data_IF_806639309781
#
_entry.id   IF_806639309781
#
_cell.length_a   1.000
_cell.length_b   1.000
_cell.length_c   1.000
_cell.angle_alpha   90.00
_cell.angle_beta   90.00
_cell.angle_gamma   90.00
#
_symmetry.space_group_name_H-M   'P 1'
#
loop_
_entity.id
_entity.type
_entity.pdbx_description
1 polymer ?
#
# COMPACT_ATOMS: atom_id res chain seq x y z
N UNK A 1 -22.68 -19.92 32.39
CA UNK A 1 -21.48 -19.61 32.19
C UNK A 1 -20.64 -20.49 31.10
N UNK A 2 -20.53 -20.29 29.73
CA UNK A 2 -20.33 -20.75 29.09
C UNK A 2 -19.08 -20.46 28.63
N UNK A 3 -17.71 -20.71 28.74
CA UNK A 3 -16.44 -19.93 27.94
C UNK A 3 -16.43 -19.62 26.64
N UNK A 4 -16.47 -18.78 26.09
CA UNK A 4 -16.05 -18.35 24.62
C UNK A 4 -14.47 -19.06 24.56
N UNK A 5 -14.51 -19.90 23.43
CA UNK A 5 -13.47 -20.87 23.25
C UNK A 5 -12.58 -19.80 21.87
N UNK A 6 -11.41 -19.46 22.65
CA UNK A 6 -10.04 -19.34 21.81
C UNK A 6 -10.16 -19.91 20.99
N UNK A 7 -10.56 -20.09 19.53
CA UNK A 7 -9.96 -21.41 18.74
C UNK A 7 -10.73 -20.54 17.02
N UNK A 8 -9.85 -19.47 16.74
CA UNK A 8 -10.07 -18.51 15.78
C UNK A 8 -8.81 -17.98 15.54
N UNK A 9 -7.98 -18.18 15.71
CA UNK A 9 -5.98 -17.54 15.11
C UNK A 9 -5.73 -19.05 14.53
N UNK A 10 -6.35 -20.03 14.14
CA UNK A 10 -5.14 -20.81 13.88
C UNK A 10 -5.27 -21.20 12.44
N UNK A 11 -5.92 -19.93 11.65
CA UNK A 11 -5.85 -20.30 9.96
C UNK A 11 -4.84 -19.21 9.26
N UNK A 12 -3.84 -18.66 9.76
CA UNK A 12 -3.12 -18.02 8.89
C UNK A 12 -1.46 -19.42 9.12
N UNK A 13 -1.64 -20.37 8.34
CA UNK A 13 -0.64 -21.18 8.01
C UNK A 13 0.26 -20.53 7.31
N UNK A 14 1.36 -20.49 7.54
CA UNK A 14 2.88 -20.01 6.74
C UNK A 14 3.13 -19.96 5.53
N UNK A 15 2.45 -18.62 5.04
CA UNK A 15 1.58 -17.65 4.21
C UNK A 15 2.95 -17.61 3.29
N UNK A 16 4.08 -18.17 3.53
CA UNK A 16 5.32 -17.51 3.15
C UNK A 16 6.65 -16.48 3.60
N UNK A 17 7.35 -16.12 3.05
CA UNK A 17 7.84 -14.93 3.59
C UNK A 17 8.34 -14.06 2.27
N UNK A 18 8.26 -12.43 2.45
CA UNK A 18 8.52 -11.83 0.96
C UNK A 18 10.10 -11.73 0.98
N UNK A 19 10.59 -12.19 1.87
CA UNK A 19 12.48 -12.40 2.44
C UNK A 19 12.32 -11.03 2.77
N UNK A 20 13.75 -10.43 2.45
CA UNK A 20 14.38 -9.33 3.10
C UNK A 20 13.62 -8.12 2.07
N UNK A 21 13.38 -7.20 2.62
CA UNK A 21 12.77 -5.96 2.10
C UNK A 21 13.53 -4.93 1.90
N UNK A 22 14.68 -4.67 2.64
CA UNK A 22 15.76 -3.99 3.36
C UNK A 22 16.00 -3.01 2.16
N UNK A 23 16.55 -3.53 1.04
CA UNK A 23 17.36 -3.14 -0.11
C UNK A 23 16.13 -2.31 -0.67
N UNK A 24 14.99 -2.22 -0.37
CA UNK A 24 13.64 -1.49 -0.97
C UNK A 24 12.90 -0.46 -0.05
N UNK A 25 13.98 -0.18 1.30
CA UNK A 25 13.72 0.79 1.96
C UNK A 25 12.89 2.16 1.40
N UNK A 26 14.15 2.53 0.62
CA UNK A 26 13.51 3.77 -0.19
C UNK A 26 11.97 4.01 -1.28
N UNK A 27 11.63 2.28 -1.48
CA UNK A 27 10.36 2.65 -2.27
C UNK A 27 9.41 1.88 -1.30
N UNK A 28 9.59 1.04 -0.18
CA UNK A 28 8.39 0.63 0.22
C UNK A 28 8.33 0.82 1.91
N UNK A 29 7.43 0.44 2.47
CA UNK A 29 7.43 0.05 4.12
C UNK A 29 6.50 -0.88 4.15
N UNK A 30 7.93 -1.59 5.01
CA UNK A 30 7.61 -3.20 5.02
C UNK A 30 6.43 -3.14 6.63
N UNK A 31 5.28 -3.93 6.37
CA UNK A 31 4.57 -4.15 7.58
C UNK A 31 5.19 -4.73 8.47
N UNK A 32 6.23 -5.87 8.36
CA UNK A 32 6.19 -6.61 9.73
C UNK A 32 7.68 -5.92 10.57
N UNK A 33 8.62 -4.57 10.28
CA UNK A 33 9.15 -3.39 10.65
C UNK A 33 8.13 -2.39 11.15
N UNK A 34 7.04 -2.41 10.77
CA UNK A 34 5.67 -0.94 10.73
C UNK A 34 4.84 -1.71 10.97
N UNK A 35 3.92 -2.29 12.11
CA UNK A 35 2.86 -2.73 12.49
C UNK A 35 1.54 -2.08 12.54
N UNK A 36 1.87 -0.69 12.25
CA UNK A 36 1.07 0.21 11.98
C UNK A 36 0.69 0.43 10.59
N UNK A 37 1.12 -0.20 9.86
CA UNK A 37 0.32 -0.20 8.15
C UNK A 37 -0.76 -0.78 8.36
N UNK A 38 -0.88 -2.04 9.31
CA UNK A 38 -1.70 -2.76 9.15
C UNK A 38 -3.39 -1.93 9.51
N UNK A 39 -3.21 -0.92 10.57
CA UNK A 39 -4.42 0.30 10.85
C UNK A 39 -5.15 0.90 10.11
N UNK A 40 -3.34 0.87 8.71
CA UNK A 40 -4.21 1.54 7.76
C UNK A 40 -5.01 1.30 6.69
N UNK A 41 -5.54 -0.12 6.53
CA UNK A 41 -6.83 -0.85 6.24
C UNK A 41 -8.27 -0.32 6.91
N UNK A 42 -8.18 -0.07 8.43
CA UNK A 42 -9.29 -0.08 8.59
C UNK A 42 -10.13 1.55 8.46
N UNK A 43 -9.06 2.40 7.79
CA UNK A 43 -9.98 3.25 7.25
C UNK A 43 -10.36 3.53 5.88
N UNK A 44 -10.06 2.04 5.03
CA UNK A 44 -10.18 1.61 4.11
C UNK A 44 -11.61 0.77 3.96
N UNK A 45 -12.25 0.42 4.84
CA UNK A 45 -13.05 -0.25 5.31
C UNK A 45 -14.32 0.43 5.14
N UNK A 46 -14.35 1.59 5.34
CA UNK A 46 -15.40 2.73 5.16
C UNK A 46 -15.85 2.85 3.50
N UNK A 47 -14.84 2.61 3.09
CA UNK A 47 -15.72 2.75 1.14
C UNK A 47 -15.53 1.63 0.13
N UNK A 48 -14.95 0.91 1.17
CA UNK A 48 -14.29 -0.40 -0.15
C UNK A 48 -15.95 -1.36 0.17
N UNK A 49 -16.22 -2.08 -0.81
CA UNK A 49 -17.49 -3.06 -1.42
C UNK A 49 -17.31 -3.40 -0.25
N UNK A 50 -18.31 -3.78 -0.14
CA UNK A 50 -19.00 -5.08 1.32
C UNK A 50 -17.93 -6.44 1.01
N UNK A 51 -18.11 -6.82 -0.41
CA UNK A 51 -17.29 -7.82 -0.75
C UNK A 51 -15.55 -8.28 0.15
N UNK A 52 -15.12 -6.77 0.27
CA UNK A 52 -13.83 -6.35 0.55
C UNK A 52 -13.42 -5.50 1.93
N UNK A 53 -14.02 -4.91 1.97
CA UNK A 53 -14.14 -4.32 3.35
C UNK A 53 -13.93 -5.43 4.08
N UNK A 54 -13.59 -5.38 5.44
CA UNK A 54 -13.70 -5.75 6.83
C UNK A 54 -13.34 -7.63 6.40
N UNK A 55 -12.11 -7.67 5.18
CA UNK A 55 -12.32 -9.35 5.04
C UNK A 55 -10.55 -9.40 5.94
N UNK A 56 -10.54 -10.41 6.32
CA UNK A 56 -9.11 -10.85 7.08
C UNK A 56 -8.11 -10.43 5.69
N UNK A 57 -7.01 -9.83 6.10
CA UNK A 57 -6.24 -9.26 5.16
C UNK A 57 -4.35 -9.20 6.18
N UNK A 58 -3.66 -9.78 5.88
CA UNK A 58 -2.18 -10.04 6.05
C UNK A 58 -1.90 -8.79 5.56
N UNK A 59 -1.45 -8.25 6.36
CA UNK A 59 -0.04 -7.02 5.25
C UNK A 59 0.89 -6.83 5.31
N UNK A 60 1.64 -6.66 3.98
CA UNK A 60 2.69 -6.92 3.50
C UNK A 60 3.67 -6.12 3.65
N UNK A 61 3.56 -5.12 2.88
CA UNK A 61 3.83 -3.66 2.97
C UNK A 61 3.16 -2.55 1.98
N UNK A 62 3.65 -1.66 2.14
CA UNK A 62 3.15 -0.18 1.44
C UNK A 62 4.17 0.27 0.65
N UNK A 63 3.63 0.99 -0.58
CA UNK A 63 4.60 1.96 -1.19
C UNK A 63 4.77 3.11 -0.18
N UNK A 64 6.01 4.04 -0.71
CA UNK A 64 6.12 5.30 -0.60
C UNK A 64 5.22 6.40 -0.71
N UNK A 65 4.48 5.82 -1.56
CA UNK A 65 3.03 6.81 -2.33
C UNK A 65 1.99 6.13 -1.24
N UNK A 66 1.96 5.12 -0.61
CA UNK A 66 0.92 4.39 0.32
C UNK A 66 0.35 3.76 -0.20
N UNK A 67 0.26 3.00 -1.25
CA UNK A 67 -0.26 1.83 -2.04
C UNK A 67 -0.43 0.61 -1.11
N UNK A 68 -1.22 -0.07 -0.49
CA UNK A 68 -1.57 -1.47 0.17
C UNK A 68 -1.17 -2.48 -0.56
N UNK A 69 0.02 -3.08 0.05
CA UNK A 69 -0.02 -4.78 -0.60
C UNK A 69 -0.25 -5.48 0.88
N UNK A 70 -1.10 -6.39 0.10
CA UNK A 70 -1.93 -7.40 1.26
C UNK A 70 -2.00 -8.92 1.01
N UNK A 71 -1.98 -10.22 1.96
CA UNK A 71 -2.39 -11.08 1.25
C UNK A 71 -3.80 -11.39 1.86
N UNK A 72 -4.93 -12.55 1.41
CA UNK A 72 -5.56 -13.02 1.41
C UNK A 72 -4.99 -14.45 2.74
N UNK A 73 -6.39 -15.09 3.30
CA UNK A 73 -6.29 -16.70 4.32
C UNK A 73 -5.32 -17.22 3.10
N UNK A 74 -6.06 -17.41 1.86
CA UNK A 74 -5.77 -18.42 0.95
C UNK A 74 -4.26 -18.06 0.57
N UNK A 75 -3.44 -17.24 0.91
CA UNK A 75 -2.03 -16.95 0.22
C UNK A 75 -2.49 -15.80 -0.98
N UNK A 76 -3.75 -16.05 -1.73
CA UNK A 76 -4.10 -14.82 -3.30
C UNK A 76 -3.61 -13.33 -2.41
N UNK A 77 -2.45 -12.55 -2.81
CA UNK A 77 -1.86 -11.26 -2.86
C UNK A 77 -2.89 -10.21 -3.68
N UNK A 78 -2.97 -8.84 -3.14
CA UNK A 78 -3.62 -8.01 -3.77
C UNK A 78 -2.93 -6.54 -3.23
N UNK A 79 -3.13 -5.07 -4.00
CA UNK A 79 -2.74 -3.69 -4.23
C UNK A 79 -4.75 -3.47 -3.55
N UNK A 80 -4.17 -2.53 -2.80
CA UNK A 80 -5.02 -1.02 -2.98
C UNK A 80 -4.74 0.14 -3.11
N UNK A 81 -5.24 0.23 -4.37
CA UNK A 81 -4.99 1.78 -4.76
C UNK A 81 -5.11 2.79 -4.15
N UNK A 82 -4.83 3.62 -3.55
CA UNK A 82 -5.19 4.74 -2.49
C UNK A 82 -5.64 5.68 -3.77
N UNK A 83 -5.22 6.15 -4.63
CA UNK A 83 -5.34 7.12 -5.57
C UNK A 83 -6.85 7.17 -6.16
N UNK A 84 -6.99 5.48 -6.34
CA UNK A 84 -8.77 5.72 -7.14
C UNK A 84 -9.62 5.00 -6.21
N UNK A 85 -8.61 3.98 -5.00
CA UNK A 85 -9.68 3.19 -4.06
C UNK A 85 -9.92 1.83 -4.79
N UNK A 86 -9.26 1.43 -5.96
CA UNK A 86 -9.87 0.22 -6.31
C UNK A 86 -8.87 -1.08 -6.09
N UNK A 87 -9.00 -2.27 -5.79
CA UNK A 87 -8.63 -3.16 -5.12
C UNK A 87 -8.11 -4.57 -6.67
N UNK A 88 -6.94 -4.63 -6.88
CA UNK A 88 -6.75 -5.32 -7.62
C UNK A 88 -5.60 -6.68 -7.42
N UNK A 89 -6.19 -8.00 -7.65
CA UNK A 89 -5.33 -9.42 -7.43
C UNK A 89 -3.58 -8.94 -8.49
N UNK A 90 -2.72 -9.19 -7.99
CA UNK A 90 -1.87 -9.29 -7.99
C UNK A 90 -0.94 -10.45 -8.42
N UNK A 91 -0.76 -11.60 -7.60
CA UNK A 91 -0.20 -12.79 -7.52
C UNK A 91 -1.17 -13.96 -6.75
N UNK A 92 -0.87 -14.79 -7.58
CA UNK A 92 -1.88 -16.19 -6.83
C UNK A 92 -1.10 -16.36 -5.51
N UNK A 93 0.43 -16.58 -5.03
CA UNK A 93 0.74 -16.14 -3.60
C UNK A 93 1.83 -15.68 -3.37
N UNK A 94 2.53 -15.60 -2.20
CA UNK A 94 3.60 -14.72 -1.67
C UNK A 94 5.11 -14.87 -2.64
N UNK A 95 4.82 -16.37 -3.08
CA UNK A 95 6.37 -16.17 -3.11
C UNK A 95 6.52 -15.86 -5.21
N UNK A 96 5.46 -16.23 -5.41
CA UNK A 96 5.45 -15.01 -6.92
C UNK A 96 5.06 -13.52 -6.99
N UNK A 97 4.78 -12.76 -5.97
CA UNK A 97 4.56 -11.80 -5.32
C UNK A 97 6.08 -10.93 -4.86
N UNK A 98 7.00 -12.14 -4.39
CA UNK A 98 8.53 -11.77 -3.84
C UNK A 98 9.33 -12.22 -5.58
N UNK A 99 9.00 -12.87 -6.33
CA UNK A 99 9.50 -12.27 -7.47
C UNK A 99 9.06 -11.34 -8.32
N UNK A 100 7.87 -11.00 -8.46
CA UNK A 100 7.80 -9.47 -9.15
C UNK A 100 8.63 -8.44 -8.53
N UNK A 101 8.13 -8.26 -7.00
CA UNK A 101 8.65 -6.90 -6.42
C UNK A 101 10.47 -6.91 -6.42
N UNK A 102 10.88 -8.34 -6.75
CA UNK A 102 12.32 -8.00 -7.08
C UNK A 102 12.98 -7.28 -8.78
N UNK A 103 11.27 -7.26 -9.43
CA UNK A 103 11.93 -6.81 -10.74
C UNK A 103 11.85 -5.32 -10.98
N UNK A 104 12.65 -5.36 -11.31
CA UNK A 104 12.86 -3.53 -11.58
C UNK A 104 11.61 -2.68 -12.37
N UNK A 105 11.25 -3.87 -13.52
CA UNK A 105 10.20 -3.13 -14.34
C UNK A 105 9.13 -3.05 -13.68
N UNK A 106 8.94 -3.93 -12.52
CA UNK A 106 7.32 -4.26 -11.98
C UNK A 106 7.39 -2.84 -10.42
N UNK A 107 8.98 -2.80 -10.01
CA UNK A 107 8.85 -1.38 -9.05
C UNK A 107 8.86 -0.70 -9.88
N UNK A 108 9.05 0.14 -10.84
CA UNK A 108 8.58 1.27 -11.97
C UNK A 108 6.77 1.00 -11.84
N UNK A 109 6.47 0.37 -12.43
CA UNK A 109 5.35 0.10 -12.67
C UNK A 109 4.03 0.33 -11.05
N UNK A 110 4.52 -0.40 -10.14
CA UNK A 110 3.89 -0.60 -9.10
C UNK A 110 4.40 0.37 -7.44
N UNK A 111 5.51 0.12 -7.95
CA UNK A 111 6.17 1.56 -6.71
C UNK A 111 6.43 3.29 -7.12
N UNK A 112 6.43 3.16 -8.32
CA UNK A 112 6.91 4.75 -9.04
C UNK A 112 8.33 4.52 -8.50
N UNK A 113 9.44 4.05 -8.68
CA UNK A 113 10.76 4.09 -8.60
C UNK A 113 11.53 5.09 -9.10
N UNK A 114 10.95 5.21 -10.47
CA UNK A 114 11.08 6.91 -11.35
C UNK A 114 11.05 7.81 -10.58
N UNK A 115 9.57 7.98 -9.77
CA UNK A 115 9.63 8.92 -9.06
C UNK A 115 10.11 8.97 -7.89
N UNK A 116 10.17 8.17 -7.32
CA UNK A 116 11.07 7.68 -5.93
C UNK A 116 12.60 9.05 -6.23
N UNK A 117 13.10 8.19 -7.09
CA UNK A 117 14.28 8.37 -7.38
C UNK A 117 14.71 10.01 -8.02
N UNK A 118 13.53 10.68 -8.24
CA UNK A 118 13.31 12.08 -8.94
C UNK A 118 13.48 12.86 -7.29
N UNK A 119 12.26 12.31 -6.60
CA UNK A 119 12.19 13.11 -5.44
C UNK A 119 13.89 13.28 -4.89
N UNK A 120 14.34 12.08 -4.84
CA UNK A 120 15.76 11.64 -3.99
C UNK A 120 16.52 12.95 -4.67
N UNK A 121 16.63 12.83 -5.75
CA UNK A 121 17.59 13.65 -6.70
C UNK A 121 17.03 15.45 -6.40
N UNK A 122 16.09 15.48 -5.58
CA UNK A 122 16.11 16.96 -4.98
C UNK A 122 15.75 16.86 -3.83
N UNK A 123 16.03 16.26 -2.68
CA UNK A 123 16.64 16.06 -1.78
C UNK A 123 14.84 16.19 -0.84
N UNK A 124 13.93 15.80 -1.69
CA UNK A 124 12.85 14.79 -0.97
C UNK A 124 12.87 13.67 -1.25
N UNK A 125 12.55 13.33 0.89
CA UNK A 125 13.30 11.72 1.28
C UNK A 125 11.75 11.83 2.12
N UNK A 126 11.03 10.67 1.74
CA UNK A 126 9.54 9.69 3.17
C UNK A 126 10.90 9.04 3.67
N UNK A 127 11.30 9.08 5.35
CA UNK A 127 11.48 8.00 6.10
C UNK A 127 10.79 7.12 6.98
N UNK A 128 10.44 5.90 7.58
CA UNK A 128 9.87 5.23 8.67
C UNK A 128 8.34 4.72 7.62
N UNK A 129 7.48 5.52 8.21
CA UNK A 129 6.10 5.38 7.94
C UNK A 129 5.83 6.48 7.20
N UNK A 130 6.72 7.46 6.55
CA UNK A 130 6.37 9.12 5.61
C UNK A 130 5.82 8.56 4.42
N UNK A 131 5.24 8.73 4.02
CA UNK A 131 4.43 8.96 2.69
C UNK A 131 5.10 10.37 1.41
N UNK A 132 4.73 9.69 0.20
CA UNK A 132 5.05 10.86 -0.38
C UNK A 132 3.39 11.33 -1.43
N UNK A 133 2.87 12.44 -0.29
CA UNK A 133 1.35 12.53 -1.31
C UNK A 133 1.36 13.71 -2.07
N UNK A 134 0.47 13.30 -3.48
CA UNK A 134 0.20 13.82 -3.90
C UNK A 134 -0.93 15.22 -4.03
N UNK A 135 0.00 16.14 -4.34
CA UNK A 135 -1.12 17.04 -3.83
C UNK A 135 -1.18 18.54 -5.17
N UNK A 136 -2.27 18.76 -6.15
CA UNK A 136 -3.57 18.06 -5.55
C UNK A 136 -3.55 16.74 -5.93
N UNK A 137 -4.56 15.68 -5.17
CA UNK A 137 -4.50 14.30 -5.19
C UNK A 137 -5.60 13.77 -6.13
N UNK A 138 -5.28 12.85 -6.84
CA UNK A 138 -6.08 12.93 -8.71
C UNK A 138 -7.15 12.90 -8.61
N UNK A 139 -7.55 12.14 -7.52
CA UNK A 139 -9.33 12.09 -7.31
C UNK A 139 -10.46 13.56 -7.25
N UNK A 140 -9.41 14.23 -7.42
CA UNK A 140 -9.70 15.70 -7.67
C UNK A 140 -9.08 16.59 -8.55
N UNK A 141 -8.39 16.45 -9.39
CA UNK A 141 -7.72 16.57 -10.70
C UNK A 141 -6.16 16.87 -10.49
N UNK A 142 -5.45 16.14 -9.52
CA UNK A 142 -4.41 16.06 -9.58
C UNK A 142 -3.62 14.89 -10.78
N UNK A 143 -2.42 14.65 -10.62
CA UNK A 143 -1.73 14.40 -11.62
C UNK A 143 -1.82 12.62 -11.51
N UNK A 144 -2.29 12.47 -12.36
CA UNK A 144 -2.98 10.73 -12.37
C UNK A 144 -0.81 9.63 -12.15
N UNK A 145 -0.97 9.54 -11.26
CA UNK A 145 0.36 8.83 -11.01
C UNK A 145 0.80 7.67 -11.71
N UNK A 146 -0.26 6.44 -12.56
CA UNK A 146 -0.39 5.47 -13.23
C UNK A 146 0.10 6.11 -14.58
N UNK A 147 -0.44 7.27 -15.31
CA UNK A 147 -0.20 7.97 -16.12
C UNK A 147 0.98 8.75 -16.56
N UNK A 148 1.86 9.37 -15.41
CA UNK A 148 3.17 9.95 -15.68
C UNK A 148 4.48 9.02 -15.56
N UNK A 149 5.33 9.16 -17.05
CA UNK A 149 6.66 8.61 -16.20
C UNK A 149 7.07 9.14 -14.90
N UNK A 150 7.24 9.94 -14.81
CA UNK A 150 7.85 10.75 -13.63
C UNK A 150 6.77 11.80 -12.74
N UNK A 151 6.56 11.65 -11.68
CA UNK A 151 5.70 12.90 -11.11
C UNK A 151 6.71 14.34 -10.82
N UNK A 152 6.00 15.10 -10.99
CA UNK A 152 6.63 16.36 -11.04
C UNK A 152 6.91 16.67 -8.98
N UNK A 153 7.94 16.72 -8.53
CA UNK A 153 8.17 16.95 -7.40
C UNK A 153 8.03 17.98 -6.59
N UNK A 154 7.32 19.37 -7.31
CA UNK A 154 6.35 20.50 -7.03
C UNK A 154 5.22 20.17 -6.82
N UNK A 155 4.44 18.97 -7.22
CA UNK A 155 3.02 18.19 -6.44
C UNK A 155 3.18 17.22 -5.40
N UNK A 156 4.33 17.02 -4.98
CA UNK A 156 4.82 16.26 -4.06
C UNK A 156 4.95 16.63 -2.70
N UNK A 157 3.80 16.21 -1.73
CA UNK A 157 4.62 16.65 -0.06
C UNK A 157 4.83 15.17 0.65
N UNK A 158 5.67 15.52 1.61
CA UNK A 158 5.46 13.89 2.69
C UNK A 158 5.02 14.29 3.68
N UNK A 159 4.40 12.97 4.49
CA UNK A 159 2.88 13.05 5.15
C UNK A 159 3.21 11.89 5.57
N UNK A 160 2.59 11.54 7.29
CA UNK A 160 2.88 9.93 7.63
C UNK A 160 1.37 9.45 7.25
N UNK A 161 1.72 8.39 6.92
CA UNK A 161 1.13 7.45 6.11
C UNK A 161 0.13 7.29 6.76
N UNK A 162 -0.48 7.06 7.91
CA UNK A 162 -1.77 7.33 8.25
C UNK A 162 -3.08 8.20 8.14
N UNK A 163 -2.78 9.30 8.72
CA UNK A 163 -3.01 10.80 7.89
C UNK A 163 -3.16 10.95 6.60
N UNK A 164 -1.98 10.27 5.69
CA UNK A 164 -2.10 10.42 4.39
C UNK A 164 -3.19 9.38 3.99
N UNK A 165 -3.82 8.35 4.47
CA UNK A 165 -4.61 7.16 4.36
C UNK A 165 -6.24 8.26 4.27
N UNK A 166 -5.95 8.43 5.29
CA UNK A 166 -7.25 9.26 5.67
C UNK A 166 -7.91 10.28 4.59
N UNK A 167 -6.54 11.19 4.19
CA UNK A 167 -6.72 12.01 3.04
C UNK A 167 -7.45 11.52 1.67
N UNK A 168 -6.49 10.29 1.31
CA UNK A 168 -7.07 9.33 -0.08
C UNK A 168 -8.52 9.23 0.47
N UNK A 169 -9.23 8.54 1.56
CA UNK A 169 -10.51 8.15 1.35
C UNK A 169 -11.08 9.60 1.66
N UNK A 170 -11.02 10.59 2.31
CA UNK A 170 -12.18 11.44 2.28
C UNK A 170 -12.26 11.97 0.55
N UNK A 171 -10.57 12.15 0.01
CA UNK A 171 -10.78 12.78 -1.36
C UNK A 171 -11.86 11.81 -2.28
N UNK A 172 -11.68 10.43 -2.27
CA UNK A 172 -12.08 9.65 -2.64
C UNK A 172 -13.61 9.92 -2.57
N UNK A 173 -14.37 10.29 -1.31
CA UNK A 173 -15.62 10.13 -0.86
C UNK A 173 -16.49 11.76 -1.74
N UNK A 174 -15.35 12.41 -1.43
CA UNK A 174 -16.11 13.69 -2.42
C UNK A 174 -16.10 13.43 -3.95
N UNK A 175 -14.94 12.57 -4.21
CA UNK A 175 -14.92 12.85 -5.54
C UNK A 175 -15.89 12.04 -6.26
N UNK A 176 -16.87 10.57 -5.75
CA UNK A 176 -18.60 10.25 -5.79
C UNK A 176 -19.62 10.81 -5.84
#
# INVERSE_FOLDING_TARGET
MRGLDGGELAGLGDLGDLGDLSDLSDLLIDAAAHPEVADWFAVWDTILPRGVAGKLREPLFASRFGTLFYARPDGTCFMLDVFFGDVQELAPDIATLAEFVSNPAWQETYLLAASVRALAATGIFARGTECYAIAPHPAVGGPDPWAEEVLDPAAIMVLEGGPWQGLCVDFLRRAR
#
